data_IF_261184045915
#
_entry.id   IF_261184045915
#
_cell.length_a   1.000
_cell.length_b   1.000
_cell.length_c   1.000
_cell.angle_alpha   90.00
_cell.angle_beta   90.00
_cell.angle_gamma   90.00
#
_symmetry.space_group_name_H-M   'P 1'
#
loop_
_entity.id
_entity.type
_entity.pdbx_description
1 polymer ?
#
# COMPACT_ATOMS: atom_id res chain seq x y z
N UNK A 1 -7.29 48.89 22.45
CA UNK A 1 -6.46 47.21 22.21
C UNK A 1 -7.41 46.76 21.43
N UNK A 2 -7.36 46.75 20.10
CA UNK A 2 -8.71 46.04 19.55
C UNK A 2 -8.54 45.99 18.00
N UNK A 3 -7.34 45.69 17.48
CA UNK A 3 -7.59 44.81 15.78
C UNK A 3 -6.29 44.04 15.66
N UNK A 4 -5.13 44.71 15.72
CA UNK A 4 -4.03 43.43 15.60
C UNK A 4 -4.02 42.42 16.38
N UNK A 5 -4.04 43.17 17.95
CA UNK A 5 -4.18 41.93 19.09
C UNK A 5 -5.00 40.35 17.91
N UNK A 6 -6.34 40.94 18.05
CA UNK A 6 -7.48 40.02 17.23
C UNK A 6 -7.01 39.37 16.43
N UNK A 7 -6.41 39.98 15.19
CA UNK A 7 -5.76 39.49 14.11
C UNK A 7 -4.54 38.46 14.14
N UNK A 8 -3.80 38.87 15.52
CA UNK A 8 -3.07 37.97 15.92
C UNK A 8 -3.32 36.19 16.32
N UNK A 9 -4.56 36.71 17.20
CA UNK A 9 -5.28 35.20 17.59
C UNK A 9 -5.61 34.99 16.47
N UNK A 10 -6.69 35.21 15.26
CA UNK A 10 -7.36 34.83 13.92
C UNK A 10 -6.03 33.63 13.52
N UNK A 11 -5.11 34.19 13.48
CA UNK A 11 -4.06 33.81 12.47
C UNK A 11 -3.71 32.39 13.32
N UNK A 12 -3.30 32.59 14.57
CA UNK A 12 -2.71 31.28 15.01
C UNK A 12 -3.70 30.34 15.47
N UNK A 13 -5.14 30.39 15.13
CA UNK A 13 -5.80 29.52 15.17
C UNK A 13 -6.41 28.54 13.77
N UNK A 14 -5.69 29.93 12.62
CA UNK A 14 -5.47 29.09 11.36
C UNK A 14 -4.25 28.31 11.40
N UNK A 15 -3.43 28.50 11.81
CA UNK A 15 -1.72 28.36 11.81
C UNK A 15 -2.45 26.43 12.57
N UNK A 16 -3.10 26.45 14.21
CA UNK A 16 -3.19 25.33 14.84
C UNK A 16 -4.09 24.39 13.52
N UNK A 17 -5.21 25.19 12.92
CA UNK A 17 -6.16 23.84 12.23
C UNK A 17 -5.12 23.51 11.24
N UNK A 18 -4.41 24.31 10.57
CA UNK A 18 -3.41 23.87 9.41
C UNK A 18 -2.33 22.72 9.41
N UNK A 19 -1.75 22.80 11.51
CA UNK A 19 -1.15 21.58 11.51
C UNK A 19 -1.64 20.68 11.86
N UNK A 20 -3.20 20.96 12.21
CA UNK A 20 -4.07 19.66 12.70
C UNK A 20 -4.47 18.73 11.11
N UNK A 21 -5.03 19.63 10.32
CA UNK A 21 -5.24 19.05 9.11
C UNK A 21 -4.09 18.43 8.12
N UNK A 22 -2.70 18.94 8.57
CA UNK A 22 -1.71 18.48 7.87
C UNK A 22 -1.51 16.86 8.58
N UNK A 23 -1.75 17.29 9.56
CA UNK A 23 -1.46 15.92 10.42
C UNK A 23 -2.35 14.33 10.16
N UNK A 24 -3.43 15.16 9.80
CA UNK A 24 -4.65 14.15 9.43
C UNK A 24 -4.33 13.66 8.28
N UNK A 25 -3.86 14.61 6.91
CA UNK A 25 -2.90 13.98 5.90
C UNK A 25 -2.30 12.84 5.71
N UNK A 26 -1.21 13.24 6.69
CA UNK A 26 0.00 12.83 6.72
C UNK A 26 -0.64 10.78 7.26
N UNK A 27 -1.40 10.99 8.40
CA UNK A 27 -1.78 9.94 8.69
C UNK A 27 -2.29 9.13 7.60
N UNK A 28 -3.67 9.89 6.83
CA UNK A 28 -4.25 9.06 5.75
C UNK A 28 -3.44 8.74 4.44
N UNK A 29 -2.52 9.50 4.48
CA UNK A 29 -1.35 9.03 3.27
C UNK A 29 -0.63 7.79 3.28
N UNK A 30 0.36 7.64 5.09
CA UNK A 30 0.63 6.76 5.54
C UNK A 30 -0.19 5.64 5.87
N UNK A 31 -1.55 5.65 6.36
CA UNK A 31 -2.15 3.91 5.87
C UNK A 31 -2.32 3.66 4.68
N UNK A 32 -2.97 4.45 3.30
CA UNK A 32 -2.84 4.41 2.06
C UNK A 32 -1.54 3.45 2.12
N UNK A 33 -0.62 3.99 2.37
CA UNK A 33 0.93 3.20 1.54
C UNK A 33 1.09 2.33 2.33
N UNK A 34 0.54 1.91 3.75
CA UNK A 34 0.56 0.39 4.30
C UNK A 34 -0.37 -0.44 3.66
N UNK A 35 -1.26 -0.06 3.08
CA UNK A 35 -2.19 -0.68 2.28
C UNK A 35 -1.50 -1.14 0.97
N UNK A 36 -0.60 -0.52 0.49
CA UNK A 36 -0.20 -0.66 -1.29
C UNK A 36 1.36 -1.48 -1.10
N UNK A 37 0.95 -3.29 -0.93
CA UNK A 37 1.92 -3.97 -0.85
C UNK A 37 2.26 -4.33 -2.39
N UNK A 38 3.42 -4.28 -2.16
CA UNK A 38 4.23 -4.01 -4.16
C UNK A 38 4.76 -5.57 -3.83
N UNK A 39 4.60 -6.74 -5.33
CA UNK A 39 5.19 -7.68 -5.86
C UNK A 39 5.80 -7.03 -7.14
N UNK A 40 7.63 -7.45 -6.87
CA UNK A 40 8.70 -7.29 -8.28
C UNK A 40 9.02 -8.42 -8.95
N UNK A 41 9.01 -7.90 -10.06
CA UNK A 41 9.80 -9.51 -10.97
C UNK A 41 8.82 -10.45 -11.22
N UNK A 42 7.75 -10.48 -11.28
CA UNK A 42 7.17 -11.05 -11.66
C UNK A 42 7.13 -10.52 -13.64
N UNK A 43 7.15 -11.58 -14.34
CA UNK A 43 6.90 -11.45 -15.77
C UNK A 43 5.40 -11.18 -16.33
N UNK A 44 5.24 -10.30 -17.15
CA UNK A 44 3.72 -9.71 -17.54
C UNK A 44 3.66 -10.72 -17.95
N UNK A 45 1.66 -10.99 -18.12
CA UNK A 45 0.69 -11.65 -18.54
C UNK A 45 1.27 -12.98 -17.95
N UNK A 46 2.00 -12.85 -16.65
CA UNK A 46 2.27 -14.45 -15.84
C UNK A 46 0.41 -14.61 -15.40
N UNK A 47 -0.51 -13.80 -14.86
CA UNK A 47 -1.25 -13.77 -14.18
C UNK A 47 -2.51 -13.82 -14.76
N UNK A 48 -2.23 -14.01 -16.09
CA UNK A 48 -3.80 -14.62 -17.14
C UNK A 48 -4.73 -13.05 -16.94
N UNK A 49 -5.98 -14.10 -17.06
CA UNK A 49 -7.26 -13.17 -16.62
C UNK A 49 -7.56 -13.04 -15.49
N UNK A 50 -6.86 -13.63 -14.58
CA UNK A 50 -7.35 -13.49 -13.03
C UNK A 50 -5.97 -13.46 -12.09
N UNK A 51 -5.86 -11.87 -11.89
CA UNK A 51 -5.26 -11.40 -10.76
C UNK A 51 -5.28 -11.80 -9.44
N UNK A 52 -6.29 -11.43 -8.80
CA UNK A 52 -6.74 -12.02 -7.55
C UNK A 52 -5.94 -13.75 -7.11
N UNK A 53 -6.71 -14.57 -7.93
CA UNK A 53 -5.81 -15.98 -8.23
C UNK A 53 -4.37 -16.04 -8.27
N UNK A 54 -4.06 -15.73 -9.28
CA UNK A 54 -2.69 -15.68 -9.11
C UNK A 54 -1.87 -15.09 -7.94
N UNK A 55 -2.42 -14.07 -7.59
CA UNK A 55 -2.03 -13.81 -6.07
C UNK A 55 -1.87 -14.46 -5.24
N UNK A 56 -3.23 -15.06 -4.73
CA UNK A 56 -3.07 -16.01 -4.01
C UNK A 56 -2.45 -17.31 -3.66
N UNK A 57 -2.27 -18.28 -5.37
CA UNK A 57 -1.56 -18.91 -5.20
C UNK A 57 -0.05 -18.47 -5.34
N UNK A 58 0.73 -17.40 -5.11
CA UNK A 58 1.75 -17.04 -5.62
C UNK A 58 2.39 -16.46 -3.77
N UNK A 59 1.17 -16.08 -3.27
CA UNK A 59 1.62 -15.87 -2.01
C UNK A 59 1.45 -17.01 -0.84
N UNK A 60 0.75 -17.91 -1.24
CA UNK A 60 0.81 -18.80 -0.19
C UNK A 60 2.10 -19.79 -0.88
N UNK A 61 2.88 -19.98 -1.93
CA UNK A 61 4.25 -20.49 -2.38
C UNK A 61 4.89 -19.51 -1.73
N UNK A 62 4.93 -18.69 -1.99
CA UNK A 62 6.13 -17.63 -1.14
C UNK A 62 5.84 -18.11 0.45
N UNK A 63 4.62 -17.79 1.30
CA UNK A 63 4.80 -17.69 2.19
C UNK A 63 5.07 -19.09 2.71
N UNK A 64 4.51 -20.54 2.28
CA UNK A 64 4.17 -21.87 2.85
C UNK A 64 3.33 -21.67 3.82
N UNK A 65 2.25 -21.22 3.29
CA UNK A 65 0.90 -20.93 4.22
C UNK A 65 -0.50 -21.23 3.72
N UNK A 66 -1.24 -22.43 4.21
CA UNK A 66 -2.57 -22.17 3.97
C UNK A 66 -3.62 -21.24 4.12
N UNK A 67 -3.90 -20.09 3.53
CA UNK A 67 -4.71 -18.96 4.10
C UNK A 67 -5.98 -19.99 4.25
N UNK A 68 -6.71 -20.20 5.45
CA UNK A 68 -7.65 -20.37 5.78
C UNK A 68 -8.03 -19.35 6.41
N UNK A 69 -9.00 -18.32 6.25
CA UNK A 69 -10.11 -18.27 4.90
C UNK A 69 -9.27 -17.74 3.79
N UNK A 70 -9.30 -18.00 2.55
CA UNK A 70 -8.70 -17.48 1.03
C UNK A 70 -8.27 -16.02 1.26
N UNK A 71 -7.18 -15.92 0.53
CA UNK A 71 -7.01 -14.06 0.66
C UNK A 71 -8.01 -13.37 -0.17
N UNK A 72 -8.37 -11.94 0.41
CA UNK A 72 -9.24 -11.71 0.09
C UNK A 72 -8.77 -10.19 -0.39
N UNK A 73 -8.91 -9.44 -2.17
CA UNK A 73 -8.09 -9.24 -2.53
C UNK A 73 -9.27 -7.29 -2.86
N UNK A 74 -9.34 -6.20 -1.75
CA UNK A 74 -9.69 -4.54 -2.46
C UNK A 74 -9.48 -4.49 -3.28
N UNK A 75 -8.27 -4.49 -4.04
CA UNK A 75 -7.47 -4.32 -5.05
C UNK A 75 -6.55 -5.01 -5.48
N UNK A 76 -6.22 -5.21 -6.89
CA UNK A 76 -4.94 -5.98 -7.64
C UNK A 76 -4.91 -5.65 -8.88
N UNK A 77 -3.91 -5.29 -9.12
CA UNK A 77 -3.38 -4.39 -10.51
C UNK A 77 -1.66 -3.85 -10.41
N UNK A 78 -1.56 -3.95 -11.89
CA UNK A 78 -0.21 -3.64 -12.19
C UNK A 78 -0.21 -2.24 -12.03
N UNK A 79 1.20 -1.41 -11.96
CA UNK A 79 1.23 -0.47 -11.60
C UNK A 79 2.37 0.84 -12.23
N UNK A 80 2.04 1.34 -13.40
CA UNK A 80 3.13 2.00 -14.35
C UNK A 80 2.47 2.03 -15.69
N UNK A 81 3.02 2.69 -16.51
CA UNK A 81 2.74 3.04 -18.27
C UNK A 81 2.63 1.46 -18.93
N UNK A 82 1.61 1.58 -19.71
CA UNK A 82 1.02 0.24 -20.29
C UNK A 82 3.14 -0.54 -20.85
N UNK A 83 3.03 -1.85 -20.77
CA UNK A 83 4.29 -2.67 -21.15
C UNK A 83 4.19 -2.36 -22.31
N UNK A 84 4.84 -1.61 -23.46
CA UNK A 84 5.57 -1.14 -24.95
C UNK A 84 6.41 -2.65 -25.64
N UNK A 85 6.49 -3.94 -24.38
CA UNK A 85 7.75 -4.14 -25.16
C UNK A 85 9.03 -4.09 -24.85
N UNK A 86 9.38 -3.08 -25.22
CA UNK A 86 10.83 -2.19 -24.53
C UNK A 86 10.90 -2.20 -23.21
N UNK A 87 10.40 -2.58 -22.20
CA UNK A 87 10.80 -2.43 -20.78
C UNK A 87 11.38 -3.48 -20.54
N UNK A 88 12.80 -3.20 -20.11
CA UNK A 88 13.60 -4.11 -19.47
C UNK A 88 13.18 -4.55 -18.01
N UNK A 89 12.33 -3.59 -17.64
CA UNK A 89 11.60 -4.05 -16.36
C UNK A 89 10.20 -4.43 -16.35
N UNK A 90 9.83 -5.62 -15.57
CA UNK A 90 7.93 -5.92 -15.58
C UNK A 90 7.76 -5.29 -14.56
N UNK A 91 6.56 -4.47 -14.52
CA UNK A 91 5.50 -3.72 -13.57
C UNK A 91 5.55 -4.31 -12.49
N UNK A 92 5.63 -3.53 -11.54
CA UNK A 92 5.25 -4.13 -10.27
C UNK A 92 3.08 -4.32 -10.14
N UNK A 93 2.93 -5.53 -9.35
CA UNK A 93 1.89 -5.73 -9.15
C UNK A 93 1.75 -5.03 -7.65
N UNK A 94 0.27 -4.02 -7.42
CA UNK A 94 0.29 -3.48 -6.14
C UNK A 94 -1.39 -4.28 -5.88
N UNK A 95 -1.16 -4.72 -4.71
CA UNK A 95 -2.60 -4.81 -4.25
C UNK A 95 -2.61 -4.64 -2.88
N UNK A 96 -3.80 -5.01 -2.20
CA UNK A 96 -4.54 -4.43 -0.59
C UNK A 96 -5.46 -6.13 -0.37
N UNK A 97 -4.79 -6.55 0.12
CA UNK A 97 -5.78 -7.07 1.23
C UNK A 97 -7.19 -6.53 1.56
N UNK A 98 -7.93 -7.70 2.05
CA UNK A 98 -9.54 -6.75 2.34
C UNK A 98 -9.73 -6.71 3.99
N UNK A 99 -8.87 -7.97 4.43
CA UNK A 99 -8.92 -8.09 5.79
C UNK A 99 -7.51 -7.61 6.51
N UNK A 100 -7.20 -6.47 7.23
CA UNK A 100 -5.89 -5.95 7.68
C UNK A 100 -5.34 -7.20 8.18
N UNK A 101 -5.97 -8.21 9.54
CA UNK A 101 -5.33 -9.37 9.76
C UNK A 101 -4.27 -10.27 9.06
N UNK A 102 -4.99 -10.14 7.79
CA UNK A 102 -4.04 -10.91 6.76
C UNK A 102 -2.71 -10.60 6.44
N UNK A 103 -2.50 -9.03 5.99
CA UNK A 103 -1.51 -8.38 6.17
C UNK A 103 -0.73 -8.52 7.02
N UNK A 104 -0.78 -8.72 8.33
CA UNK A 104 -0.25 -8.59 9.28
C UNK A 104 0.30 -10.12 9.40
N UNK A 105 0.29 -10.97 9.33
CA UNK A 105 1.33 -12.40 9.12
C UNK A 105 1.72 -12.38 8.49
N UNK A 106 1.40 -11.41 6.52
CA UNK A 106 2.56 -11.19 5.42
C UNK A 106 3.66 -10.59 5.90
N UNK A 107 3.47 -9.16 7.19
CA UNK A 107 4.34 -8.84 7.14
C UNK A 107 5.33 -9.05 7.86
N UNK A 108 5.13 -10.17 9.36
CA UNK A 108 5.62 -10.36 9.98
C UNK A 108 6.63 -11.63 9.55
N UNK A 109 5.95 -12.41 8.62
CA UNK A 109 7.11 -13.32 7.91
C UNK A 109 8.24 -12.64 6.90
N UNK A 110 7.50 -11.41 6.57
CA UNK A 110 8.80 -10.90 5.38
C UNK A 110 10.11 -10.37 6.35
N UNK A 111 9.40 -9.79 7.78
CA UNK A 111 10.75 -9.58 8.36
C UNK A 111 12.09 -10.70 8.97
N UNK A 112 10.95 -11.83 9.02
CA UNK A 112 12.32 -13.02 8.74
C UNK A 112 12.80 -13.77 7.71
N UNK A 113 12.58 -12.81 6.34
CA UNK A 113 12.33 -13.03 5.02
C UNK A 113 13.90 -12.08 4.96
N UNK A 114 14.05 -11.00 5.28
CA UNK A 114 15.14 -9.80 4.85
C UNK A 114 16.47 -10.38 5.42
N UNK A 115 16.33 -11.68 6.69
CA UNK A 115 17.31 -12.13 6.99
C UNK A 115 18.36 -12.71 5.83
N UNK A 116 17.92 -13.05 4.58
CA UNK A 116 18.43 -13.79 3.60
C UNK A 116 18.41 -12.51 2.48
N UNK A 117 19.55 -11.47 2.66
CA UNK A 117 19.71 -10.57 1.30
C UNK A 117 21.12 -9.83 1.63
#
# INVERSE_FOLDING_TARGET
MGSLETQIAAYRERDQDLLYLRRKLTDLEDRSRRDNIRLLGIRENEERTDMQAFLSSTLSKLTSLDFDPPLEFQRAHRVGPKFSGTSLRPRPITYCLLRHNQADKYYKQRATMDLFG
#
